data_IF_478162994625
#
_entry.id   IF_478162994625
#
_cell.length_a   1.000
_cell.length_b   1.000
_cell.length_c   1.000
_cell.angle_alpha   90.00
_cell.angle_beta   90.00
_cell.angle_gamma   90.00
#
_symmetry.space_group_name_H-M   'P 1'
#
loop_
_entity.id
_entity.type
_entity.pdbx_description
1 polymer ?
#
# COMPACT_ATOMS: atom_id res chain seq x y z
N UNK A 1 3.17 29.47 -21.05
CA UNK A 1 2.65 28.30 -20.80
C UNK A 1 3.37 27.38 -21.11
N UNK A 2 4.48 26.82 -20.81
CA UNK A 2 5.06 25.59 -20.70
C UNK A 2 4.47 23.92 -20.16
N UNK A 3 3.95 23.20 -21.29
CA UNK A 3 3.31 21.74 -20.29
C UNK A 3 4.26 21.17 -19.05
N UNK A 4 3.36 20.87 -17.80
CA UNK A 4 3.80 20.39 -16.66
C UNK A 4 3.76 18.98 -17.44
N UNK A 5 4.49 18.40 -18.07
CA UNK A 5 4.27 16.70 -18.89
C UNK A 5 5.65 15.91 -18.60
N UNK A 6 6.70 16.33 -18.16
CA UNK A 6 7.55 15.73 -17.49
C UNK A 6 7.74 15.32 -16.31
N UNK A 7 6.97 15.48 -15.39
CA UNK A 7 7.44 15.14 -14.19
C UNK A 7 6.20 13.88 -13.71
N UNK A 8 5.14 13.84 -14.35
CA UNK A 8 3.63 12.85 -14.72
C UNK A 8 5.08 11.45 -14.99
N UNK A 9 5.57 11.36 -15.77
CA UNK A 9 6.39 10.21 -16.59
C UNK A 9 7.24 9.93 -15.26
N UNK A 10 7.84 10.55 -14.77
CA UNK A 10 8.72 9.89 -13.77
C UNK A 10 7.96 8.92 -12.50
N UNK A 11 7.27 10.24 -11.92
CA UNK A 11 6.38 9.44 -11.53
C UNK A 11 5.51 8.61 -11.66
N UNK A 12 5.06 8.01 -12.88
CA UNK A 12 4.48 7.09 -13.18
C UNK A 12 5.48 5.81 -13.56
N UNK A 13 6.75 5.96 -13.61
CA UNK A 13 8.04 4.81 -13.35
C UNK A 13 8.27 4.75 -12.39
N UNK A 14 8.57 5.63 -11.19
CA UNK A 14 8.55 5.36 -9.87
C UNK A 14 7.31 4.67 -8.92
N UNK A 15 5.93 5.03 -9.65
CA UNK A 15 4.72 4.27 -9.17
C UNK A 15 4.77 2.53 -9.46
N UNK A 16 5.48 2.34 -10.61
CA UNK A 16 5.55 0.62 -11.04
C UNK A 16 6.22 -0.06 -10.33
N UNK A 17 7.26 0.04 -9.52
CA UNK A 17 7.70 -0.13 -8.34
C UNK A 17 8.44 0.40 -7.35
N UNK A 18 7.94 0.72 -6.54
CA UNK A 18 7.76 1.14 -5.31
C UNK A 18 9.26 0.50 -4.38
N UNK A 19 10.35 0.61 -4.22
CA UNK A 19 11.57 0.07 -3.03
C UNK A 19 10.56 -0.79 -2.02
N UNK A 20 10.53 -2.02 -1.89
CA UNK A 20 10.12 -3.17 -0.52
C UNK A 20 10.84 -2.50 0.64
N UNK A 21 9.80 -2.16 1.58
CA UNK A 21 10.99 -1.87 3.15
C UNK A 21 10.74 -3.36 3.99
N UNK A 22 9.21 -3.78 4.32
CA UNK A 22 9.18 -4.82 5.04
C UNK A 22 7.75 -5.69 4.41
N UNK A 23 7.97 -6.92 5.24
CA UNK A 23 6.75 -7.68 5.03
C UNK A 23 6.46 -8.14 6.76
N UNK A 24 5.24 -8.25 7.09
CA UNK A 24 4.88 -9.15 8.44
C UNK A 24 3.60 -10.40 8.00
N UNK A 25 3.97 -11.19 8.46
CA UNK A 25 2.99 -12.09 8.29
C UNK A 25 2.62 -12.57 9.23
N UNK A 26 1.17 -13.25 9.87
CA UNK A 26 0.58 -14.02 10.53
C UNK A 26 -0.62 -15.24 10.33
N UNK A 27 -0.83 -16.34 10.78
CA UNK A 27 -1.77 -17.01 10.19
C UNK A 27 -3.08 -16.86 11.52
N UNK A 28 -4.02 -16.83 10.92
CA UNK A 28 -5.43 -16.76 11.72
C UNK A 28 -6.50 -18.30 11.08
N UNK A 29 -6.31 -18.11 12.24
CA UNK A 29 -7.56 -19.78 12.25
C UNK A 29 -8.79 -19.65 11.92
N UNK A 30 -9.23 -18.86 10.76
CA UNK A 30 -10.54 -18.58 10.06
C UNK A 30 -10.39 -18.86 8.79
N UNK A 31 -11.74 -19.02 8.10
CA UNK A 31 -11.53 -18.59 6.52
C UNK A 31 -11.55 -17.18 5.86
N UNK A 32 -10.58 -17.38 4.53
CA UNK A 32 -10.24 -16.16 4.10
C UNK A 32 -11.61 -15.12 3.94
N UNK A 33 -12.85 -15.61 3.79
CA UNK A 33 -13.69 -14.40 3.88
C UNK A 33 -13.64 -13.71 5.45
N UNK A 34 -13.99 -14.60 6.36
CA UNK A 34 -14.42 -14.09 7.87
C UNK A 34 -12.96 -13.42 8.17
N UNK A 35 -11.67 -13.96 7.90
CA UNK A 35 -10.66 -13.15 7.89
C UNK A 35 -10.37 -11.83 7.28
N UNK A 36 -10.92 -11.84 6.13
CA UNK A 36 -11.42 -10.47 5.07
C UNK A 36 -12.14 -9.84 5.73
N UNK A 37 -13.25 -9.78 6.21
CA UNK A 37 -14.11 -9.05 7.04
C UNK A 37 -13.64 -8.30 8.36
N UNK A 38 -12.79 -8.96 9.54
CA UNK A 38 -11.70 -9.03 10.16
C UNK A 38 -10.97 -7.39 9.79
N UNK A 39 -10.29 -7.59 8.97
CA UNK A 39 -9.22 -7.21 8.20
C UNK A 39 -10.02 -5.50 7.64
N UNK A 40 -11.34 -5.65 7.52
CA UNK A 40 -11.87 -4.59 6.96
C UNK A 40 -12.35 -4.02 8.23
N UNK A 41 -12.67 -4.39 8.92
CA UNK A 41 -12.97 -4.00 10.47
C UNK A 41 -11.77 -2.93 11.07
N UNK A 42 -10.98 -3.78 10.79
CA UNK A 42 -9.43 -2.94 11.59
C UNK A 42 -8.97 -1.67 10.71
N UNK A 43 -8.72 -1.94 9.34
CA UNK A 43 -8.30 -0.90 8.57
C UNK A 43 -9.10 0.35 7.86
N UNK A 44 -10.23 -0.13 7.74
CA UNK A 44 -11.34 0.92 7.02
C UNK A 44 -12.46 1.31 8.33
N UNK A 45 -12.75 2.58 8.44
CA UNK A 45 -13.68 3.42 9.16
C UNK A 45 -14.61 2.84 8.90
N UNK A 46 -15.23 2.76 7.74
CA UNK A 46 -16.55 1.81 7.61
C UNK A 46 -16.21 0.62 6.80
N UNK A 47 -16.48 -1.00 7.59
CA UNK A 47 -15.99 -2.01 6.75
C UNK A 47 -16.76 -2.55 5.82
N UNK A 48 -17.90 -1.64 5.43
CA UNK A 48 -18.39 -2.43 4.12
C UNK A 48 -18.18 -0.88 2.92
N UNK A 49 -17.46 -0.16 3.02
CA UNK A 49 -16.69 0.83 2.38
C UNK A 49 -15.25 0.48 2.65
N UNK A 50 -14.29 0.01 1.69
CA UNK A 50 -13.46 -0.06 1.61
C UNK A 50 -12.51 1.14 0.80
N UNK A 51 -13.10 2.10 0.95
CA UNK A 51 -12.29 3.33 0.19
C UNK A 51 -12.47 4.20 1.16
N UNK A 52 -12.69 3.93 2.68
CA UNK A 52 -12.67 4.39 3.81
C UNK A 52 -11.47 4.32 4.61
N UNK A 53 -10.08 4.18 3.96
CA UNK A 53 -8.92 4.08 4.50
C UNK A 53 -8.61 5.03 5.32
N UNK A 54 -7.53 4.34 6.02
CA UNK A 54 -6.77 5.63 7.07
C UNK A 54 -6.54 7.11 6.55
N UNK A 55 -6.52 7.82 7.59
CA UNK A 55 -5.85 8.72 6.84
C UNK A 55 -4.61 9.25 6.24
N UNK A 56 -4.39 9.44 5.20
CA UNK A 56 -3.04 9.37 4.48
C UNK A 56 -2.81 8.37 3.86
N UNK A 57 -3.79 7.50 3.33
CA UNK A 57 -4.15 6.48 2.13
C UNK A 57 -5.58 7.08 1.51
N UNK A 58 -5.17 6.07 0.07
CA UNK A 58 -6.21 6.25 -0.37
C UNK A 58 -6.40 4.99 -1.28
N UNK A 59 -7.64 4.33 -1.20
CA UNK A 59 -7.38 2.63 -1.86
C UNK A 59 -7.03 2.47 -3.27
N UNK A 60 -6.28 1.61 -3.27
CA UNK A 60 -5.34 1.33 -4.23
C UNK A 60 -6.54 0.15 -5.45
N UNK A 61 -6.55 -0.96 -4.43
CA UNK A 61 -7.38 -2.18 -5.39
C UNK A 61 -8.19 -3.02 -3.65
N UNK A 62 -8.99 -3.33 -3.90
CA UNK A 62 -9.80 -4.59 -3.15
C UNK A 62 -10.41 -5.45 -3.56
N UNK A 63 -9.70 -6.74 -3.76
CA UNK A 63 -10.19 -7.86 -4.21
C UNK A 63 -10.12 -9.10 -3.40
N UNK A 64 -11.29 -8.82 -2.74
CA UNK A 64 -11.96 -9.70 -1.91
C UNK A 64 -12.16 -11.20 -2.30
N UNK A 65 -11.55 -12.49 -1.44
CA UNK A 65 -11.12 -11.80 0.00
C UNK A 65 -9.27 -12.25 0.05
N UNK A 66 -9.32 -11.32 -1.14
CA UNK A 66 -7.52 -11.83 -1.46
C UNK A 66 -6.42 -10.95 -1.24
N UNK A 67 -7.01 -9.66 -1.67
CA UNK A 67 -6.24 -8.43 -1.29
C UNK A 67 -6.92 -7.07 -1.25
N UNK A 68 -5.76 -6.59 -0.06
CA UNK A 68 -6.41 -4.75 -0.14
C UNK A 68 -4.93 -4.19 0.17
N UNK A 69 -5.10 -3.72 -1.15
CA UNK A 69 -3.77 -2.36 -1.41
C UNK A 69 -4.34 -0.92 -1.15
N UNK A 70 -3.18 -0.66 -0.49
CA UNK A 70 -4.05 1.49 0.30
C UNK A 70 -2.56 1.74 -0.76
N UNK A 71 -2.49 2.60 -0.78
CA UNK A 71 -1.45 3.43 -1.65
C UNK A 71 -1.44 5.71 -1.13
N UNK A 72 -0.53 6.04 -0.68
CA UNK A 72 -0.54 7.02 0.05
C UNK A 72 0.75 8.38 -0.59
N UNK A 73 0.94 9.07 -0.13
CA UNK A 73 2.06 10.07 -0.53
C UNK A 73 2.11 11.08 0.70
N UNK A 74 2.98 11.37 0.89
CA UNK A 74 3.68 12.24 1.98
C UNK A 74 4.51 13.39 1.14
N UNK A 75 5.16 14.43 1.53
CA UNK A 75 5.55 15.84 1.19
C UNK A 75 7.54 14.73 1.28
N UNK A 76 7.90 13.69 1.65
CA UNK A 76 9.56 13.30 1.34
C UNK A 76 8.96 11.79 1.34
N UNK A 77 7.64 11.13 0.92
CA UNK A 77 7.93 9.71 0.86
C UNK A 77 6.62 9.25 -0.16
N UNK A 78 6.13 8.36 -1.10
CA UNK A 78 5.60 8.23 -1.95
C UNK A 78 5.78 6.19 -1.47
N UNK A 79 4.33 5.77 -0.51
CA UNK A 79 4.27 4.57 -0.19
C UNK A 79 2.67 3.81 -0.47
N UNK A 80 3.54 2.19 -0.73
CA UNK A 80 2.18 1.45 -0.72
C UNK A 80 1.91 0.34 0.89
N UNK A 81 0.87 0.31 1.32
CA UNK A 81 0.74 -0.83 2.24
C UNK A 81 -0.34 -1.67 1.47
N UNK A 82 0.05 -3.33 1.78
CA UNK A 82 -0.89 -3.89 0.86
C UNK A 82 -1.28 -5.62 1.89
N UNK A 83 -2.30 -5.78 1.83
CA UNK A 83 -2.80 -7.35 2.64
C UNK A 83 -2.73 -8.02 1.59
N UNK A 84 -1.99 -9.07 1.52
CA UNK A 84 -2.32 -10.53 0.90
C UNK A 84 -2.95 -11.60 1.71
N UNK A 85 -3.95 -12.04 1.62
CA UNK A 85 -4.34 -13.18 2.20
C UNK A 85 -4.30 -14.74 1.50
N UNK A 86 -3.56 -15.54 2.03
CA UNK A 86 -3.56 -16.61 1.56
C UNK A 86 -3.85 -17.50 2.20
N UNK A 87 -5.34 -18.74 1.20
CA UNK A 87 -5.74 -19.79 1.89
C UNK A 87 -4.92 -20.89 2.11
N UNK A 88 -4.79 -21.08 3.42
CA UNK A 88 -3.62 -22.29 3.85
C UNK A 88 -4.57 -23.46 4.22
N UNK A 89 -5.91 -23.74 4.25
CA UNK A 89 -7.02 -24.13 4.19
C UNK A 89 -8.47 -23.64 4.44
N UNK A 90 -9.55 -25.06 4.61
CA UNK A 90 -10.86 -24.05 4.69
C UNK A 90 -10.88 -23.10 5.94
N UNK A 91 -10.26 -23.44 6.88
CA UNK A 91 -10.25 -22.64 8.24
C UNK A 91 -9.38 -21.98 8.47
N UNK A 92 -8.31 -21.58 8.03
CA UNK A 92 -7.09 -21.38 8.30
C UNK A 92 -6.17 -20.19 6.67
N UNK A 93 -6.14 -18.87 7.02
CA UNK A 93 -5.65 -17.81 6.23
C UNK A 93 -4.28 -17.25 6.65
N UNK A 94 -3.18 -16.87 6.01
CA UNK A 94 -2.56 -16.48 5.95
C UNK A 94 -2.58 -14.97 5.89
N UNK A 95 -2.22 -14.06 6.80
CA UNK A 95 -2.12 -12.84 6.46
C UNK A 95 -0.69 -12.17 6.37
N UNK A 96 -0.19 -11.44 5.16
CA UNK A 96 0.78 -11.24 4.73
C UNK A 96 0.21 -9.31 4.89
N UNK A 97 1.07 -8.35 5.50
CA UNK A 97 1.13 -7.20 5.44
C UNK A 97 2.80 -6.63 4.83
N UNK A 98 2.75 -6.28 3.94
CA UNK A 98 4.06 -5.35 2.93
C UNK A 98 3.86 -4.04 2.98
N UNK A 99 4.32 -3.36 3.10
CA UNK A 99 4.75 -2.28 3.10
C UNK A 99 6.49 -2.04 1.94
N UNK A 100 5.94 -0.52 1.19
CA UNK A 100 6.83 -0.23 -0.21
C UNK A 100 6.89 1.00 -0.31
N UNK A 101 7.88 1.86 -0.14
CA UNK A 101 8.03 2.86 -0.06
C UNK A 101 9.43 3.62 -1.11
N UNK A 102 9.20 4.72 -1.19
CA UNK A 102 10.05 5.49 -1.80
C UNK A 102 10.40 6.85 -0.92
N UNK A 103 11.63 7.55 -1.04
CA UNK A 103 11.79 8.50 0.06
C UNK A 103 13.13 9.36 -1.01
N UNK A 104 12.24 10.11 -1.68
CA UNK A 104 12.82 10.73 -2.96
C UNK A 104 13.42 12.46 -2.16
N UNK A 105 14.77 12.75 -2.53
CA UNK A 105 15.40 13.43 -1.94
C UNK A 105 14.85 14.77 -2.36
N UNK A 106 14.79 15.77 -1.86
CA UNK A 106 14.78 17.36 -2.48
C UNK A 106 15.27 17.71 -2.27
N UNK A 107 16.57 17.04 -2.28
CA UNK A 107 18.35 17.70 -2.08
C UNK A 107 19.20 17.58 -3.63
N UNK A 108 18.57 17.10 -4.40
CA UNK A 108 19.67 17.07 -5.45
C UNK A 108 20.23 18.94 -5.83
N UNK A 109 21.13 19.29 -4.80
CA UNK A 109 21.78 20.42 -5.43
C UNK A 109 23.11 19.29 -4.77
N UNK A 110 23.60 18.57 -5.88
CA UNK A 110 25.05 17.99 -5.87
C UNK A 110 25.36 19.14 -6.98
N UNK A 111 26.60 20.07 -6.45
CA UNK A 111 27.77 20.52 -7.02
C UNK A 111 28.67 21.12 -6.08
N UNK A 112 29.76 20.64 -5.71
CA UNK A 112 30.69 21.09 -4.50
C UNK A 112 30.89 22.41 -5.08
N UNK A 113 32.52 22.90 -4.61
CA UNK A 113 33.03 22.89 -3.44
C UNK A 113 32.89 24.07 -2.41
N UNK A 114 33.28 23.19 -0.80
CA UNK A 114 33.74 24.17 -0.03
C UNK A 114 32.45 24.55 1.64
#
# INVERSE_FOLDING_TARGET
MLPRRRHDLVQSFYMERLPYIDEHAITIDAAAAETWTALLQVICRNPDDPATVPVGFTLGEATPPHRLALKGRHPFAVYRWIFELDELGPQRTRVRSQTWAAFPDRTARSTAPW
#
